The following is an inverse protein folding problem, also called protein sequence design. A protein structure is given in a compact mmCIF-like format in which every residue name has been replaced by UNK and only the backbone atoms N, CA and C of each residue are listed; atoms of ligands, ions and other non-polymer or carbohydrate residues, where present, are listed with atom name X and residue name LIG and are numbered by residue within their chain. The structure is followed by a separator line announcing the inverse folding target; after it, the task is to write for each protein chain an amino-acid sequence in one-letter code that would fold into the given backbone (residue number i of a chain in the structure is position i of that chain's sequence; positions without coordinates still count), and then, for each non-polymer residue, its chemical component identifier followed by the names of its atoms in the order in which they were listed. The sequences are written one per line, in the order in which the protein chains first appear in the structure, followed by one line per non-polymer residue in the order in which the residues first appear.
data_IF_481414242335
#
_entry.id   IF_481414242335
#
_cell.length_a   1.000
_cell.length_b   1.000
_cell.length_c   1.000
_cell.angle_alpha   90.00
_cell.angle_beta   90.00
_cell.angle_gamma   90.00
#
_symmetry.space_group_name_H-M   'P 1'
#
loop_
_entity.id
_entity.type
_entity.pdbx_description
1 polymer ?
#
# COMPACT_ATOMS: atom_id res chain seq x y z
N UNK A 1 -23.23 29.71 3.15
CA UNK A 1 -22.87 27.90 3.34
C UNK A 1 -22.15 28.28 4.44
N UNK A 2 -22.53 27.66 6.02
CA UNK A 2 -22.07 27.18 7.07
C UNK A 2 -20.14 26.51 7.14
N UNK A 3 -20.02 27.27 8.25
CA UNK A 3 -18.25 27.11 8.54
C UNK A 3 -18.44 25.45 8.48
N UNK A 4 -18.95 24.78 9.00
CA UNK A 4 -19.17 23.30 9.30
C UNK A 4 -19.00 22.73 8.20
N UNK A 5 -20.26 22.86 7.34
CA UNK A 5 -20.34 22.22 5.82
C UNK A 5 -18.82 22.36 5.04
N UNK A 6 -18.66 23.42 4.71
CA UNK A 6 -16.87 23.60 4.49
C UNK A 6 -15.89 22.66 5.27
N UNK A 7 -15.94 22.55 6.21
CA UNK A 7 -14.85 21.77 6.76
C UNK A 7 -14.96 20.30 6.80
N UNK A 8 -16.20 19.71 6.75
CA UNK A 8 -16.68 18.59 5.85
C UNK A 8 -15.86 18.25 4.61
N UNK A 9 -16.29 19.16 3.60
CA UNK A 9 -16.34 18.80 2.20
C UNK A 9 -14.74 18.44 1.96
N UNK A 10 -13.99 19.89 3.08
CA UNK A 10 -12.38 19.45 3.04
C UNK A 10 -12.04 18.42 3.85
N UNK A 11 -12.64 17.77 4.32
CA UNK A 11 -12.05 16.09 4.76
C UNK A 11 -12.20 15.33 4.06
N UNK A 12 -13.43 15.25 3.45
CA UNK A 12 -13.52 14.08 3.00
C UNK A 12 -13.04 14.23 1.61
N UNK A 13 -12.63 15.43 1.02
CA UNK A 13 -11.53 15.54 -0.05
C UNK A 13 -9.96 14.96 -0.08
N UNK A 14 -9.86 15.59 1.55
CA UNK A 14 -8.10 14.98 2.09
C UNK A 14 -7.80 13.50 2.39
N UNK A 15 -9.56 13.18 2.70
CA UNK A 15 -9.67 11.72 2.80
C UNK A 15 -9.40 10.85 1.41
N UNK A 16 -10.24 11.18 0.71
CA UNK A 16 -9.99 10.38 -0.67
C UNK A 16 -8.39 10.89 -1.36
N UNK A 17 -8.12 11.81 -1.16
CA UNK A 17 -6.28 11.78 -1.61
C UNK A 17 -5.45 11.01 -1.08
N UNK A 18 -5.85 10.59 0.25
CA UNK A 18 -4.80 9.90 1.20
C UNK A 18 -5.12 8.56 1.35
N UNK A 19 -6.40 8.09 1.14
CA UNK A 19 -6.76 7.02 -0.02
C UNK A 19 -6.17 6.13 -0.80
N UNK A 20 -6.07 7.63 -2.39
CA UNK A 20 -5.32 7.06 -3.50
C UNK A 20 -4.16 7.31 -3.23
N UNK A 21 -3.04 8.32 -2.32
CA UNK A 21 -2.05 8.24 -2.02
C UNK A 21 -1.19 6.61 -1.60
N UNK A 22 -2.41 5.92 -0.70
CA UNK A 22 -2.40 4.65 0.01
C UNK A 22 -2.21 3.72 -0.88
N UNK A 23 -3.03 3.91 -2.01
CA UNK A 23 -3.22 2.68 -2.64
C UNK A 23 -2.20 2.32 -3.89
N UNK A 24 -1.81 4.09 -4.66
CA UNK A 24 -0.81 3.89 -5.18
C UNK A 24 0.49 3.34 -4.85
N UNK A 25 1.01 3.41 -3.22
CA UNK A 25 1.95 3.07 -2.32
C UNK A 25 2.16 1.57 -2.85
N UNK A 26 0.60 1.00 -2.21
CA UNK A 26 0.13 -0.27 -2.35
C UNK A 26 0.74 -0.79 -3.52
N UNK A 27 0.39 -0.12 -4.66
CA UNK A 27 0.10 -0.60 -6.05
C UNK A 27 2.13 -0.97 -6.38
N UNK A 28 2.83 0.13 -6.26
CA UNK A 28 4.62 -0.12 -6.18
C UNK A 28 5.04 -0.98 -5.32
N UNK A 29 4.33 -1.24 -4.35
CA UNK A 29 5.22 -2.10 -2.86
C UNK A 29 4.89 -3.48 -3.70
N UNK A 30 3.63 -4.02 -4.23
CA UNK A 30 3.20 -4.88 -5.14
C UNK A 30 3.90 -5.66 -6.43
N UNK A 31 4.31 -4.14 -7.39
CA UNK A 31 4.81 -4.54 -8.41
C UNK A 31 6.69 -4.59 -7.69
N UNK A 32 6.96 -3.67 -7.37
CA UNK A 32 8.25 -3.78 -6.90
C UNK A 32 8.43 -5.69 -6.06
N UNK A 33 7.74 -5.84 -5.22
CA UNK A 33 7.66 -7.53 -4.73
C UNK A 33 7.72 -8.48 -5.41
N UNK A 34 6.96 -8.13 -7.00
CA UNK A 34 6.47 -9.24 -7.70
C UNK A 34 7.88 -9.18 -8.66
N UNK A 35 8.36 -7.93 -9.06
CA UNK A 35 9.71 -7.96 -9.69
C UNK A 35 11.10 -8.54 -8.84
N UNK A 36 11.33 -8.28 -7.99
CA UNK A 36 12.27 -9.09 -7.29
C UNK A 36 11.72 -10.63 -7.08
N UNK A 37 10.77 -11.15 -6.73
CA UNK A 37 10.48 -12.86 -6.90
C UNK A 37 11.01 -13.50 -8.14
N UNK A 38 10.41 -12.40 -9.35
CA UNK A 38 10.92 -13.36 -10.77
C UNK A 38 12.32 -12.84 -10.90
N UNK A 39 13.17 -11.99 -10.41
CA UNK A 39 14.53 -11.65 -10.42
C UNK A 39 15.53 -12.79 -9.11
N UNK A 40 14.93 -13.30 -8.48
CA UNK A 40 15.07 -14.57 -7.37
C UNK A 40 14.92 -16.05 -8.30
N UNK A 41 14.08 -16.23 -8.77
CA UNK A 41 13.55 -17.11 -9.85
C UNK A 41 14.53 -17.41 -11.02
N UNK A 42 14.74 -15.84 -11.25
CA UNK A 42 15.30 -16.95 -12.75
C UNK A 42 17.19 -16.31 -12.07
N UNK A 43 17.37 -15.85 -11.30
CA UNK A 43 18.55 -16.83 -10.49
C UNK A 43 18.95 -17.82 -10.30
N UNK A 44 17.94 -18.46 -9.52
CA UNK A 44 17.60 -19.98 -9.07
C UNK A 44 18.05 -20.63 -10.31
N UNK A 45 17.66 -20.22 -11.47
CA UNK A 45 17.86 -21.19 -13.03
C UNK A 45 18.58 -21.27 -13.23
N UNK A 46 19.39 -19.74 -13.20
CA UNK A 46 21.06 -19.67 -13.70
C UNK A 46 21.90 -20.42 -13.21
N UNK A 47 21.85 -20.48 -11.72
CA UNK A 47 22.37 -21.40 -10.67
C UNK A 47 22.84 -22.77 -11.11
N UNK A 48 21.11 -22.62 -11.43
CA UNK A 48 20.51 -24.61 -11.55
C UNK A 48 21.38 -25.03 -12.37
N UNK A 49 21.33 -23.97 -13.78
CA UNK A 49 22.00 -24.27 -15.39
C UNK A 49 23.38 -24.14 -15.36
N UNK A 50 24.15 -23.09 -14.44
CA UNK A 50 25.59 -22.94 -14.15
C UNK A 50 26.34 -24.47 -13.87
N UNK A 51 25.25 -25.15 -12.70
CA UNK A 51 25.40 -26.87 -12.12
C UNK A 51 25.67 -27.27 -12.88
N UNK A 52 24.52 -27.55 -13.72
CA UNK A 52 24.45 -28.74 -14.91
C UNK A 52 25.25 -28.15 -15.77
N UNK A 53 25.74 -27.53 -16.79
CA UNK A 53 26.33 -27.30 -17.41
C UNK A 53 28.49 -27.39 -16.51
N UNK A 54 28.64 -27.36 -15.72
CA UNK A 54 29.90 -27.42 -15.17
C UNK A 54 30.11 -29.00 -14.82
N UNK A 55 28.72 -29.66 -15.17
CA UNK A 55 29.19 -30.69 -14.58
C UNK A 55 29.03 -31.78 -15.67
N UNK A 56 28.73 -31.36 -17.04
CA UNK A 56 28.48 -32.21 -18.61
C UNK A 56 29.91 -32.31 -18.98
N UNK A 57 31.08 -32.02 -18.78
CA UNK A 57 32.33 -32.00 -19.36
C UNK A 57 32.96 -33.04 -18.40
N UNK A 58 32.81 -32.79 -17.45
CA UNK A 58 33.43 -34.04 -16.29
C UNK A 58 32.88 -35.73 -16.33
N UNK A 59 32.06 -35.92 -17.11
CA UNK A 59 32.02 -37.49 -17.88
C UNK A 59 32.75 -37.44 -18.86
N UNK A 60 33.73 -38.35 -18.83
CA UNK A 60 34.69 -38.60 -20.01
C UNK A 60 34.42 -40.09 -20.01
N UNK A 61 33.17 -39.84 -21.45
CA UNK A 61 32.42 -40.73 -22.50
C UNK A 61 33.69 -40.78 -23.54
N UNK A 62 35.03 -41.30 -23.71
CA UNK A 62 35.60 -41.63 -24.92
C UNK A 62 35.90 -40.74 -25.91
N UNK A 63 36.52 -40.14 -25.89
CA UNK A 63 37.06 -38.77 -27.27
C UNK A 63 37.64 -38.20 -27.14
N UNK A 64 39.03 -37.79 -27.63
CA UNK A 64 39.63 -36.56 -27.24
C UNK A 64 38.60 -35.24 -28.01
N UNK A 65 38.67 -34.69 -26.80
CA UNK A 65 37.59 -33.19 -26.77
C UNK A 65 38.44 -32.65 -27.30
N UNK A 66 38.16 -31.49 -28.43
CA UNK A 66 39.63 -30.71 -28.99
C UNK A 66 39.33 -29.59 -28.47
N UNK A 67 40.70 -29.16 -28.09
CA UNK A 67 41.36 -27.76 -27.46
C UNK A 67 40.14 -26.71 -27.63
N UNK A 68 39.96 -26.51 -28.78
CA UNK A 68 38.64 -25.49 -29.45
C UNK A 68 37.43 -25.56 -28.50
N UNK A 69 36.71 -26.68 -28.42
CA UNK A 69 35.35 -27.02 -27.77
C UNK A 69 35.57 -27.08 -26.17
N UNK A 70 36.79 -27.33 -25.97
CA UNK A 70 37.14 -26.91 -23.97
C UNK A 70 37.31 -25.18 -23.70
N UNK A 71 37.64 -24.16 -24.69
CA UNK A 71 37.82 -22.78 -24.32
C UNK A 71 36.23 -22.25 -24.52
N UNK A 72 35.89 -22.94 -25.50
CA UNK A 72 34.02 -22.17 -25.99
C UNK A 72 33.43 -22.61 -24.91
N UNK A 73 33.61 -23.82 -24.21
CA UNK A 73 32.83 -23.94 -22.93
C UNK A 73 33.20 -23.15 -21.79
N UNK A 74 34.41 -23.22 -21.31
CA UNK A 74 35.06 -22.08 -20.82
C UNK A 74 34.64 -20.60 -20.75
N UNK A 75 34.48 -20.26 -22.04
CA UNK A 75 33.96 -18.98 -22.05
C UNK A 75 32.57 -18.70 -21.81
N UNK A 76 31.96 -20.04 -22.15
CA UNK A 76 30.38 -19.84 -21.68
C UNK A 76 30.08 -19.71 -20.49
N UNK A 77 30.85 -20.08 -19.60
CA UNK A 77 30.72 -20.45 -17.89
C UNK A 77 31.04 -19.18 -17.22
N UNK A 78 32.24 -18.31 -17.83
CA UNK A 78 32.49 -16.92 -17.57
C UNK A 78 31.50 -15.88 -17.61
N UNK A 79 30.84 -16.01 -19.08
CA UNK A 79 29.73 -15.04 -19.54
C UNK A 79 28.69 -15.47 -18.63
N UNK A 80 28.12 -16.98 -17.96
CA UNK A 80 27.09 -17.05 -17.11
C UNK A 80 27.25 -16.92 -15.86
N UNK A 81 28.50 -16.84 -15.27
CA UNK A 81 28.78 -16.22 -14.12
C UNK A 81 28.60 -14.73 -14.09
N UNK A 82 29.02 -13.95 -14.97
CA UNK A 82 28.68 -12.60 -15.29
C UNK A 82 27.73 -12.21 -14.89
N UNK A 83 26.29 -12.75 -15.98
CA UNK A 83 25.47 -12.92 -15.74
C UNK A 83 24.59 -13.24 -14.20
N UNK A 84 25.40 -13.98 -14.15
CA UNK A 84 24.75 -14.28 -12.43
C UNK A 84 25.03 -13.41 -11.34
N UNK A 85 25.87 -12.74 -11.00
CA UNK A 85 26.84 -11.20 -10.50
C UNK A 85 25.89 -10.12 -10.93
N UNK A 86 25.34 -10.36 -12.36
CA UNK A 86 24.79 -8.83 -12.51
C UNK A 86 23.12 -9.04 -11.62
N UNK A 87 22.87 -10.48 -11.85
CA UNK A 87 21.37 -10.72 -11.37
C UNK A 87 21.45 -10.54 -9.93
N UNK A 88 22.28 -11.16 -9.25
CA UNK A 88 22.34 -10.51 -7.65
C UNK A 88 22.11 -9.60 -7.47
N UNK A 89 23.02 -8.39 -8.18
CA UNK A 89 23.55 -7.20 -8.07
C UNK A 89 21.52 -6.31 -7.97
N UNK A 90 20.87 -6.58 -9.49
CA UNK A 90 19.92 -6.46 -9.31
C UNK A 90 18.63 -7.34 -8.44
N UNK A 91 19.11 -7.95 -7.91
CA UNK A 91 18.16 -8.48 -6.75
C UNK A 91 18.55 -7.27 -5.37
N UNK A 92 19.34 -7.26 -5.68
CA UNK A 92 20.08 -6.66 -3.97
C UNK A 92 19.39 -5.12 -4.42
N UNK A 93 19.32 -4.35 -5.49
CA UNK A 93 18.94 -3.48 -5.69
C UNK A 93 16.80 -3.16 -5.98
N UNK A 94 16.50 -4.01 -5.87
CA UNK A 94 15.11 -4.71 -5.91
C UNK A 94 15.22 -5.03 -4.39
N UNK A 95 15.46 -5.38 -3.48
CA UNK A 95 15.60 -5.23 -2.20
C UNK A 95 15.66 -3.69 -1.34
N UNK A 96 16.35 -3.10 -1.88
CA UNK A 96 16.31 -2.00 -1.37
C UNK A 96 15.47 -1.85 -1.67
N UNK A 97 14.84 -1.07 -2.91
CA UNK A 97 13.49 -0.31 -3.14
C UNK A 97 12.34 -1.05 -2.66
N UNK A 98 12.11 -2.52 -2.72
CA UNK A 98 10.95 -3.09 -1.88
C UNK A 98 11.01 -2.17 -0.52
N UNK A 99 12.07 -2.39 0.57
CA UNK A 99 11.86 -1.62 1.49
C UNK A 99 11.91 -0.36 1.89
N UNK A 100 12.10 0.32 0.49
CA UNK A 100 11.85 1.83 0.78
C UNK A 100 10.27 2.05 0.11
N UNK A 101 9.76 1.32 -0.39
CA UNK A 101 8.37 1.36 -0.78
C UNK A 101 7.05 0.64 0.45
N UNK A 102 7.87 -0.11 0.95
CA UNK A 102 6.96 -0.58 2.32
C UNK A 102 7.18 0.72 3.23
N UNK A 103 8.43 1.33 3.29
CA UNK A 103 8.38 2.35 4.32
C UNK A 103 7.17 3.51 3.95
N UNK A 104 7.35 3.78 2.94
CA UNK A 104 6.17 4.80 2.04
C UNK A 104 4.76 4.31 2.05
N UNK A 105 5.17 2.90 1.62
CA UNK A 105 2.95 2.51 1.82
C UNK A 105 3.02 2.71 3.30
N UNK A 106 3.53 2.25 4.76
CA UNK A 106 3.21 2.14 5.73
C UNK A 106 3.16 3.75 6.57
N UNK A 107 3.95 4.64 5.67
CA UNK A 107 3.68 6.03 6.10
C UNK A 107 2.21 6.71 5.57
N UNK A 108 1.88 6.07 4.34
CA UNK A 108 0.90 6.58 3.75
C UNK A 108 -0.67 6.16 4.75
N UNK A 109 -0.33 4.57 4.62
CA UNK A 109 -1.64 4.18 5.63
C UNK A 109 -1.87 4.70 6.75
N UNK A 110 -0.76 4.99 7.72
CA UNK A 110 -0.52 5.73 8.91
C UNK A 110 -1.47 7.07 8.54
N UNK A 111 -1.51 7.85 7.76
CA UNK A 111 -2.18 9.17 7.28
C UNK A 111 -3.28 8.86 6.96
N UNK A 112 -3.35 7.81 6.17
CA UNK A 112 -4.98 7.55 5.78
C UNK A 112 -5.97 7.46 7.16
N UNK A 113 -5.40 6.32 7.64
CA UNK A 113 -6.27 6.48 9.34
C UNK A 113 -6.25 7.48 10.42
N UNK A 114 -5.01 8.24 10.11
CA UNK A 114 -5.34 9.68 10.82
C UNK A 114 -6.48 10.55 10.04
N UNK A 115 -7.05 10.43 8.99
CA UNK A 115 -7.58 11.40 8.14
C UNK A 115 -9.08 10.68 8.71
N UNK A 116 -8.98 9.42 8.70
CA UNK A 116 -10.47 8.29 8.65
C UNK A 116 -10.74 8.75 10.34
N UNK A 117 -9.46 8.78 11.22
CA UNK A 117 -10.53 9.08 12.35
C UNK A 117 -10.56 10.23 12.66
N UNK A 118 -10.27 11.64 12.01
CA UNK A 118 -10.45 12.54 12.30
C UNK A 118 -12.34 13.03 11.56
N UNK A 119 -12.27 12.06 10.57
CA UNK A 119 -13.61 12.51 9.55
C UNK A 119 -14.82 12.00 10.74
N UNK A 120 -14.40 10.36 11.39
CA UNK A 120 -15.25 9.80 12.43
C UNK A 120 -15.92 10.74 13.53
N UNK A 121 -14.45 11.45 13.98
CA UNK A 121 -14.65 12.51 15.24
C UNK A 121 -15.19 13.08 14.90
N UNK A 122 -15.84 14.14 13.65
CA UNK A 122 -16.60 15.30 13.16
C UNK A 122 -18.19 14.74 12.51
N UNK A 123 -18.26 13.55 12.59
CA UNK A 123 -19.44 12.64 12.21
C UNK A 123 -19.71 12.66 13.72
N UNK A 124 -19.35 12.05 14.61
CA UNK A 124 -19.93 12.22 16.14
C UNK A 124 -20.28 13.51 16.63
N UNK A 125 -19.59 14.48 16.47
CA UNK A 125 -19.39 16.13 17.05
C UNK A 125 -20.90 16.20 15.76
N UNK A 126 -21.89 16.01 14.64
CA UNK A 126 -22.46 16.79 14.02
C UNK A 126 -23.67 16.08 14.81
N UNK A 127 -23.41 15.00 14.80
CA UNK A 127 -24.92 13.98 15.46
C UNK A 127 -25.16 14.89 16.71
N UNK A 128 -24.26 14.48 17.95
CA UNK A 128 -24.29 15.08 19.29
C UNK A 128 -25.03 16.77 18.84
N UNK A 129 -24.44 17.69 17.85
CA UNK A 129 -24.97 18.89 17.87
C UNK A 129 -26.49 18.77 17.16
N UNK A 130 -26.78 17.81 16.10
CA UNK A 130 -27.69 17.61 16.00
C UNK A 130 -29.01 16.81 17.29
N UNK A 131 -28.73 16.11 17.47
CA UNK A 131 -29.43 15.84 18.99
C UNK A 131 -30.03 17.17 19.99
N UNK A 132 -28.58 17.65 20.61
CA UNK A 132 -29.04 18.89 21.28
C UNK A 132 -29.47 19.75 20.47
N UNK A 133 -29.47 20.13 19.59
CA UNK A 133 -30.67 21.00 18.88
C UNK A 133 -32.02 20.88 18.81
N UNK A 134 -32.36 19.17 18.47
CA UNK A 134 -33.64 18.96 18.73
C UNK A 134 -34.36 18.92 19.79
N UNK A 135 -33.32 18.67 21.04
CA UNK A 135 -33.90 18.66 22.31
C UNK A 135 -34.50 19.96 22.75
N UNK A 136 -34.15 20.90 22.14
CA UNK A 136 -34.00 22.29 22.55
C UNK A 136 -35.18 22.41 22.21
N UNK A 137 -35.35 22.24 20.35
CA UNK A 137 -36.59 22.70 20.00
C UNK A 137 -38.05 21.75 20.95
N UNK A 138 -37.67 21.11 21.08
CA UNK A 138 -38.98 19.91 21.61
C UNK A 138 -39.36 20.82 22.85
N UNK A 139 -38.19 21.03 23.66
CA UNK A 139 -38.34 21.94 24.76
C UNK A 139 -39.08 22.81 24.71
N UNK A 140 -38.41 23.82 23.88
CA UNK A 140 -39.05 25.19 23.95
C UNK A 140 -40.76 25.01 22.87
N UNK A 141 -41.07 23.97 22.17
CA UNK A 141 -42.53 23.44 21.75
C UNK A 141 -43.46 23.44 22.98
N UNK A 142 -42.89 22.41 24.23
CA UNK A 142 -43.51 21.67 25.39
C UNK A 142 -43.68 23.53 26.60
N UNK A 143 -42.88 23.99 26.50
CA UNK A 143 -43.09 25.18 27.00
C UNK A 143 -44.14 26.21 26.37
N UNK A 144 -44.08 26.40 25.15
CA UNK A 144 -45.41 27.54 24.42
C UNK A 144 -46.50 26.38 24.58
N UNK A 145 -46.70 25.14 24.56
CA UNK A 145 -48.03 24.24 24.74
C UNK A 145 -48.30 24.47 26.27
N UNK A 146 -47.45 24.18 27.23
CA UNK A 146 -47.86 24.72 28.55
C UNK A 146 -48.09 25.70 29.09
N UNK A 147 -47.54 27.10 28.23
CA UNK A 147 -48.20 28.50 28.55
C UNK A 147 -49.36 28.62 27.95
N UNK A 148 -49.54 27.93 26.67
CA UNK A 148 -51.18 27.82 25.90
C UNK A 148 -52.32 27.32 26.93
N UNK A 149 -51.91 26.41 27.48
CA UNK A 149 -52.66 25.64 28.32
C UNK A 149 -53.13 26.48 29.59
N UNK A 150 -52.09 26.49 30.41
CA UNK A 150 -52.64 28.03 31.80
C UNK A 150 -52.93 29.12 31.40
N UNK A 151 -52.88 29.75 30.19
CA UNK A 151 -53.89 30.77 29.84
C UNK A 151 -55.04 29.97 29.74
N UNK A 152 -55.49 29.34 28.84
CA UNK A 152 -56.53 28.62 28.69
C UNK A 152 -57.47 28.54 30.18
N UNK A 153 -56.67 28.05 30.96
CA UNK A 153 -57.65 27.67 32.30
C UNK A 153 -57.93 28.75 33.14
N UNK A 154 -56.94 30.29 33.07
CA UNK A 154 -57.36 31.36 34.01
C UNK A 154 -58.29 32.15 32.85
N UNK A 155 -58.40 31.81 31.75
CA UNK A 155 -59.63 32.56 30.86
C UNK A 155 -60.88 31.69 30.57
N UNK A 156 -61.31 30.44 31.61
CA UNK A 156 -62.32 29.30 32.27
C UNK A 156 -62.41 29.61 33.80
#
# INVERSE_FOLDING_TARGET
MTKEKKRSERLNSVGKIASDKEQKALSSLVELKKALQQAEAKLKTLRQYHFQYSNSVAKPSNALLSAGLLVEHHRFLVNLEKSITTQEQQIMALKQKVEEAQAVYTQRKVERRAVEKAQERLLVKAEAKMRRDEQKMQDELSQKSTNQSLFRKLLS
#
